data_IF_910871412170
#
_entry.id   IF_910871412170
#
_cell.length_a   1.000
_cell.length_b   1.000
_cell.length_c   1.000
_cell.angle_alpha   90.00
_cell.angle_beta   90.00
_cell.angle_gamma   90.00
#
_symmetry.space_group_name_H-M   'P 1'
#
loop_
_entity.id
_entity.type
_entity.pdbx_description
1 polymer ?
#
# COMPACT_ATOMS: atom_id res chain seq x y z
N UNK A 1 25.62 -0.94 10.09
CA UNK A 1 24.62 -0.68 10.93
C UNK A 1 24.80 -1.13 12.18
N UNK A 2 23.80 -0.97 12.86
CA UNK A 2 25.04 -0.43 14.24
C UNK A 2 24.78 -1.73 15.47
N UNK A 3 24.71 -2.73 14.84
CA UNK A 3 24.67 -4.71 15.64
C UNK A 3 23.83 -4.50 16.38
N UNK A 4 22.65 -3.56 16.72
CA UNK A 4 21.39 -4.05 17.59
C UNK A 4 20.87 -5.01 17.59
N UNK A 5 20.41 -5.58 18.79
CA UNK A 5 18.99 -6.38 17.80
C UNK A 5 17.95 -5.96 17.80
N UNK A 6 17.49 -5.22 18.31
CA UNK A 6 16.00 -4.23 18.13
C UNK A 6 16.71 -3.53 16.44
N UNK A 7 15.85 -3.58 15.69
CA UNK A 7 16.46 -2.52 14.36
C UNK A 7 15.03 -1.56 14.45
N UNK A 8 15.63 0.09 14.51
CA UNK A 8 14.46 0.84 14.02
C UNK A 8 13.96 1.00 12.97
N UNK A 9 12.63 1.36 12.52
CA UNK A 9 12.07 1.07 11.12
C UNK A 9 12.27 2.27 10.28
N UNK A 10 12.86 3.10 10.52
CA UNK A 10 13.45 4.07 9.84
C UNK A 10 14.79 3.59 9.23
N UNK A 11 15.19 2.55 9.78
CA UNK A 11 16.25 2.03 9.73
C UNK A 11 16.44 0.83 8.68
N UNK A 12 15.80 0.18 8.99
CA UNK A 12 14.89 -0.86 7.47
C UNK A 12 14.66 0.05 6.47
N UNK A 13 13.65 1.05 6.70
CA UNK A 13 13.17 1.65 5.44
C UNK A 13 14.37 2.39 4.60
N UNK A 14 15.53 2.51 5.15
CA UNK A 14 17.03 3.08 4.57
C UNK A 14 17.51 1.67 4.19
N UNK A 15 17.26 0.59 4.40
CA UNK A 15 17.88 -0.47 4.01
C UNK A 15 17.26 -0.86 2.58
N UNK A 16 15.83 -1.10 2.83
CA UNK A 16 14.95 -1.03 1.74
C UNK A 16 15.39 -0.49 0.23
N UNK A 17 15.33 0.79 0.77
CA UNK A 17 15.94 2.33 -0.50
C UNK A 17 17.11 2.31 -1.05
N UNK A 18 18.10 1.53 -0.52
CA UNK A 18 19.53 1.52 -0.82
C UNK A 18 19.56 0.79 -1.81
N UNK A 19 19.87 1.48 -3.23
CA UNK A 19 20.48 1.11 -4.50
C UNK A 19 21.38 0.34 -4.80
N UNK A 20 22.47 0.18 -3.71
CA UNK A 20 23.57 -1.02 -3.51
C UNK A 20 22.97 -1.96 -3.29
N UNK A 21 21.98 -2.46 -2.62
CA UNK A 21 21.46 -4.13 -2.84
C UNK A 21 21.46 -4.69 -3.92
N UNK A 22 20.62 -3.65 -5.13
CA UNK A 22 20.67 -4.30 -6.26
C UNK A 22 21.81 -4.03 -7.13
N UNK A 23 22.88 -3.50 -6.90
CA UNK A 23 24.31 -3.66 -7.53
C UNK A 23 25.14 -2.29 -7.74
N UNK A 24 24.02 -1.53 -7.70
CA UNK A 24 23.80 0.30 -8.31
C UNK A 24 24.54 0.89 -7.12
N UNK A 25 25.39 2.21 -7.47
CA UNK A 25 25.51 2.95 -6.94
C UNK A 25 25.48 4.70 -7.34
N UNK A 26 24.87 5.31 -6.21
CA UNK A 26 24.40 6.71 -6.18
C UNK A 26 25.82 7.36 -5.55
N UNK A 27 26.63 7.99 -6.37
CA UNK A 27 28.02 8.70 -5.88
C UNK A 27 27.39 10.29 -5.25
N UNK A 28 28.21 11.31 -4.79
CA UNK A 28 27.59 12.33 -4.71
C UNK A 28 26.35 13.28 -3.87
N UNK A 29 26.07 12.05 -3.34
CA UNK A 29 24.73 12.20 -2.18
C UNK A 29 24.88 13.45 -1.28
N UNK A 30 25.89 13.43 -0.90
CA UNK A 30 26.28 14.59 0.17
C UNK A 30 27.24 15.64 -0.45
N UNK A 31 27.33 17.24 -0.07
CA UNK A 31 27.92 17.92 -0.62
C UNK A 31 29.35 18.60 1.03
N UNK A 32 29.69 18.97 0.98
CA UNK A 32 30.22 20.36 2.32
C UNK A 32 29.62 21.20 1.52
N UNK A 33 29.11 22.44 2.13
CA UNK A 33 28.41 23.32 2.06
C UNK A 33 28.85 24.68 2.43
N UNK A 34 30.13 24.28 3.61
CA UNK A 34 30.94 25.73 4.61
C UNK A 34 32.21 24.84 4.64
N UNK A 35 32.86 25.43 3.75
CA UNK A 35 34.23 24.51 4.12
C UNK A 35 35.17 24.95 5.10
N UNK A 36 34.81 26.45 6.02
CA UNK A 36 35.42 26.49 7.53
C UNK A 36 34.20 25.91 8.46
N UNK A 37 33.00 25.54 8.52
CA UNK A 37 32.91 24.66 9.24
C UNK A 37 32.47 22.95 8.96
N UNK A 38 33.06 22.57 7.82
CA UNK A 38 32.79 21.35 7.07
C UNK A 38 31.17 21.04 6.92
N UNK A 39 30.52 21.13 7.48
CA UNK A 39 29.23 21.11 7.04
C UNK A 39 28.95 20.35 6.07
N UNK A 40 28.35 18.91 6.40
CA UNK A 40 27.93 18.61 4.73
C UNK A 40 26.37 18.58 4.77
N UNK A 41 25.80 18.82 3.63
CA UNK A 41 24.45 18.71 3.37
C UNK A 41 23.90 17.89 2.80
N UNK A 42 22.71 17.53 2.24
CA UNK A 42 22.42 16.43 1.13
C UNK A 42 22.30 17.05 -0.30
N UNK A 43 22.83 16.45 -1.37
CA UNK A 43 22.81 17.22 -2.30
C UNK A 43 21.63 16.41 -3.37
N UNK A 44 20.52 18.38 -3.37
CA UNK A 44 19.31 18.15 -4.16
C UNK A 44 19.36 18.94 -5.27
N UNK A 45 20.60 18.71 -6.15
CA UNK A 45 20.89 19.19 -7.52
C UNK A 45 22.05 20.86 -7.26
N UNK A 46 22.91 20.91 -5.93
CA UNK A 46 23.94 21.87 -6.10
C UNK A 46 24.95 21.46 -6.27
N UNK A 47 25.28 20.35 -6.50
CA UNK A 47 26.27 19.47 -7.58
C UNK A 47 25.97 18.74 -8.24
N UNK A 48 26.29 17.83 -9.41
CA UNK A 48 26.22 16.78 -10.41
C UNK A 48 26.72 15.65 -9.32
N UNK A 49 25.20 14.46 -9.36
CA UNK A 49 25.52 13.46 -8.82
C UNK A 49 25.62 12.35 -10.08
N UNK A 50 26.58 11.49 -9.81
CA UNK A 50 26.65 10.36 -10.75
C UNK A 50 26.42 8.93 -10.21
N UNK A 51 25.59 8.34 -11.10
CA UNK A 51 24.77 7.19 -11.62
C UNK A 51 25.38 5.98 -12.00
N UNK A 52 26.19 5.19 -11.24
CA UNK A 52 26.61 4.27 -11.81
C UNK A 52 26.00 2.53 -11.02
N UNK A 53 25.78 1.98 -12.94
CA UNK A 53 24.87 0.66 -12.59
C UNK A 53 25.52 -0.36 -12.67
N UNK A 54 25.26 -1.33 -12.12
CA UNK A 54 26.29 -2.65 -11.49
C UNK A 54 27.50 -2.93 -11.35
N UNK A 55 27.58 -2.17 -10.21
CA UNK A 55 29.18 -1.16 -9.86
C UNK A 55 29.72 -2.13 -8.87
N UNK A 56 28.92 -3.53 -8.55
CA UNK A 56 29.22 -4.61 -7.93
C UNK A 56 28.02 -5.70 -7.73
N UNK A 57 28.68 -6.73 -7.67
CA UNK A 57 27.97 -7.75 -7.66
C UNK A 57 26.47 -7.49 -6.68
N UNK A 58 25.09 -8.07 -7.18
CA UNK A 58 23.66 -7.55 -6.45
C UNK A 58 23.54 -8.21 -5.46
N UNK A 59 23.15 -8.07 -4.15
CA UNK A 59 22.96 -8.71 -2.95
C UNK A 59 21.61 -9.18 -3.14
N UNK A 60 20.66 -8.71 -4.36
CA UNK A 60 18.75 -8.85 -4.67
C UNK A 60 19.03 -8.92 -5.96
N UNK A 61 18.04 -9.32 -6.73
CA UNK A 61 17.81 -8.60 -8.46
C UNK A 61 16.90 -7.49 -8.26
N UNK A 62 17.82 -7.14 -9.46
CA UNK A 62 17.10 -5.57 -9.75
C UNK A 62 15.28 -5.82 -10.12
N UNK A 63 14.88 -6.79 -10.44
CA UNK A 63 13.53 -7.41 -10.14
C UNK A 63 12.81 -6.89 -9.11
N UNK A 64 13.66 -7.68 -7.62
CA UNK A 64 13.04 -7.94 -6.19
C UNK A 64 13.22 -6.91 -6.03
N UNK A 65 14.06 -6.07 -6.02
CA UNK A 65 14.61 -4.84 -5.55
C UNK A 65 13.28 -3.53 -6.10
N UNK A 66 12.75 -3.57 -7.75
CA UNK A 66 11.81 -2.90 -8.14
C UNK A 66 10.71 -2.99 -6.84
N UNK A 67 9.96 -4.59 -7.22
CA UNK A 67 9.19 -5.03 -6.58
C UNK A 67 8.78 -4.05 -5.20
N UNK A 68 9.87 -4.47 -4.59
CA UNK A 68 10.17 -3.33 -2.99
C UNK A 68 9.59 -1.82 -3.33
N UNK A 69 10.38 -1.22 -4.47
CA UNK A 69 10.00 -0.15 -4.46
C UNK A 69 8.71 0.28 -4.49
N UNK A 70 8.02 -0.46 -5.44
CA UNK A 70 6.65 -0.58 -6.07
C UNK A 70 5.91 -0.46 -4.73
N UNK A 71 6.33 -1.42 -4.35
CA UNK A 71 4.64 -1.95 -2.45
C UNK A 71 5.28 -0.71 -1.73
N UNK A 72 6.47 -0.48 -1.21
CA UNK A 72 6.63 0.92 -0.69
C UNK A 72 5.94 2.03 -1.27
N UNK A 73 6.06 2.50 -2.44
CA UNK A 73 5.42 3.68 -3.19
C UNK A 73 3.69 3.17 -2.83
N UNK A 74 3.40 2.02 -3.20
CA UNK A 74 1.58 2.08 -2.95
C UNK A 74 1.24 2.15 -0.99
N UNK A 75 2.52 1.88 -0.24
CA UNK A 75 1.74 1.80 1.28
C UNK A 75 2.27 3.02 1.48
N UNK A 76 3.07 4.42 0.64
CA UNK A 76 3.09 5.88 1.02
C UNK A 76 1.81 6.35 1.12
N UNK A 77 1.45 6.91 2.61
CA UNK A 77 0.51 7.69 3.02
C UNK A 77 0.24 9.02 1.62
N UNK A 78 1.21 9.12 1.45
CA UNK A 78 1.30 10.66 0.44
C UNK A 78 1.50 10.66 -1.12
N UNK A 79 0.63 10.72 -1.97
CA UNK A 79 1.17 11.12 -3.04
C UNK A 79 1.49 12.20 -3.39
N UNK A 80 2.15 12.25 -4.55
CA UNK A 80 2.76 13.52 -5.43
C UNK A 80 2.09 13.32 -6.35
N UNK A 81 1.44 14.07 -6.83
CA UNK A 81 0.29 14.39 -8.03
C UNK A 81 1.90 14.85 -8.93
N UNK A 82 1.04 14.77 -10.35
CA UNK A 82 2.20 15.40 -11.37
C UNK A 82 2.20 16.97 -11.50
N UNK A 83 0.96 17.76 -11.16
CA UNK A 83 1.18 18.96 -10.63
C UNK A 83 2.09 19.28 -9.59
N UNK A 84 2.49 18.46 -8.88
CA UNK A 84 3.10 18.71 -7.46
C UNK A 84 2.45 18.92 -6.52
N UNK A 85 1.29 18.44 -6.26
CA UNK A 85 0.91 18.93 -5.21
C UNK A 85 0.84 17.18 -4.48
N UNK A 86 1.42 17.69 -3.39
CA UNK A 86 1.02 16.59 -1.88
C UNK A 86 -0.84 16.06 -1.88
N UNK A 87 -1.13 15.17 -2.07
CA UNK A 87 -2.45 14.48 -1.51
C UNK A 87 -1.87 13.57 -0.35
N UNK A 88 -3.07 13.54 0.53
CA UNK A 88 -3.31 12.25 1.40
C UNK A 88 -3.80 11.50 0.71
N UNK A 89 -3.01 9.88 0.59
CA UNK A 89 -4.16 8.34 0.15
C UNK A 89 -5.26 8.76 0.53
N UNK A 90 -6.66 8.77 0.44
CA UNK A 90 -7.59 8.35 0.20
C UNK A 90 -7.80 6.78 1.38
N UNK A 91 -7.45 6.07 0.79
CA UNK A 91 -6.67 4.86 1.24
C UNK A 91 -5.56 4.73 2.26
N UNK A 92 -5.93 4.41 3.17
CA UNK A 92 -4.39 4.19 4.47
C UNK A 92 -4.49 2.91 4.26
N UNK A 93 -3.23 2.63 3.94
CA UNK A 93 -2.65 0.97 3.94
C UNK A 93 -2.87 1.05 5.54
N UNK A 94 -3.98 -0.22 5.83
CA UNK A 94 -4.18 -0.99 6.90
C UNK A 94 -3.40 -2.60 6.97
N UNK A 95 -2.39 -2.09 7.79
CA UNK A 95 -1.42 -3.77 7.70
C UNK A 95 -1.73 -4.70 8.81
N UNK A 96 -3.48 -4.27 9.50
CA UNK A 96 -3.72 -5.24 11.14
C UNK A 96 -5.14 -6.02 10.07
N UNK A 97 -5.63 -5.38 9.01
CA UNK A 97 -6.77 -6.15 8.55
C UNK A 97 -6.80 -6.00 7.14
N UNK A 98 -6.57 -7.32 6.35
CA UNK A 98 -6.22 -7.46 5.12
C UNK A 98 -7.32 -6.48 4.50
N UNK A 99 -8.81 -7.22 4.67
CA UNK A 99 -10.05 -6.84 3.82
C UNK A 99 -9.95 -5.31 3.91
N UNK A 100 -9.66 -4.46 4.73
CA UNK A 100 -9.22 -3.18 5.04
C UNK A 100 -8.61 -2.55 3.78
N UNK A 101 -8.18 -3.27 2.69
CA UNK A 101 -7.01 -2.48 2.18
C UNK A 101 -7.77 -3.00 0.37
N UNK A 102 -8.59 -3.63 0.73
CA UNK A 102 -9.25 -4.37 -0.19
C UNK A 102 -10.94 -3.82 -0.52
N UNK A 103 -11.90 -3.55 0.35
CA UNK A 103 -12.87 -3.29 0.35
C UNK A 103 -13.29 -1.76 -0.38
N UNK A 104 -13.73 -1.20 -1.12
CA UNK A 104 -13.91 0.03 -1.54
C UNK A 104 -15.57 0.49 -1.85
N UNK A 105 -15.82 1.35 -1.82
CA UNK A 105 -17.09 1.77 -1.76
C UNK A 105 -17.27 2.06 -3.32
N UNK A 106 -18.30 1.43 -4.12
CA UNK A 106 -18.52 2.19 -5.64
C UNK A 106 -19.54 2.80 -5.72
N UNK A 107 -20.04 3.46 -4.74
CA UNK A 107 -20.59 4.93 -4.61
C UNK A 107 -19.90 6.20 -4.55
N UNK A 108 -19.04 6.44 -2.98
CA UNK A 108 -18.18 7.94 -2.82
C UNK A 108 -16.57 7.39 -3.05
N UNK A 109 -16.42 6.18 -3.65
CA UNK A 109 -15.04 5.69 -3.57
C UNK A 109 -13.97 5.58 -2.23
N UNK A 110 -14.65 5.96 -1.70
CA UNK A 110 -13.99 6.19 0.18
C UNK A 110 -13.93 4.31 0.33
N UNK A 111 -12.44 3.62 1.44
CA UNK A 111 -12.81 2.85 1.63
C UNK A 111 -13.54 1.92 2.93
N UNK A 112 -14.00 1.39 2.93
CA UNK A 112 -14.62 0.39 4.20
C UNK A 112 -13.48 0.08 5.47
N UNK A 113 -14.04 0.73 6.81
CA UNK A 113 -13.23 0.21 7.85
C UNK A 113 -14.12 -0.71 8.61
N UNK A 114 -13.43 -1.74 9.19
CA UNK A 114 -14.06 -2.46 10.43
C UNK A 114 -14.11 -1.78 11.37
N UNK A 115 -15.54 -2.27 12.17
CA UNK A 115 -16.12 -2.04 13.74
C UNK A 115 -16.24 -2.94 14.39
N UNK A 116 -16.60 -3.24 15.79
CA UNK A 116 -17.32 -4.04 16.13
C UNK A 116 -18.18 -3.42 17.11
N UNK A 117 -19.61 -4.46 16.60
CA UNK A 117 -20.82 -4.08 17.17
C UNK A 117 -21.76 -4.94 17.71
N UNK A 118 -21.98 -5.21 19.12
CA UNK A 118 -22.92 -6.19 19.48
C UNK A 118 -22.09 -7.57 19.74
N UNK A 119 -20.80 -7.41 19.52
CA UNK A 119 -19.95 -8.44 19.22
C UNK A 119 -19.79 -9.72 18.05
N UNK A 120 -20.24 -8.56 16.64
CA UNK A 120 -20.41 -8.46 15.39
C UNK A 120 -19.14 -7.50 14.80
N UNK A 121 -18.46 -8.40 13.70
CA UNK A 121 -17.33 -7.62 13.26
C UNK A 121 -18.25 -7.23 11.74
N UNK A 122 -18.29 -5.87 11.74
CA UNK A 122 -19.22 -5.38 10.20
C UNK A 122 -18.19 -4.59 9.69
N UNK A 123 -18.18 -4.52 8.10
CA UNK A 123 -17.59 -3.27 7.46
C UNK A 123 -18.62 -1.95 7.28
N UNK A 124 -17.96 -1.10 6.91
CA UNK A 124 -18.98 0.48 6.85
C UNK A 124 -17.68 1.34 5.81
N UNK A 125 -18.57 2.15 5.06
CA UNK A 125 -17.99 3.15 4.19
C UNK A 125 -17.54 4.12 5.45
N UNK A 126 -16.27 4.63 4.56
CA UNK A 126 -15.30 5.47 5.84
C UNK A 126 -16.40 7.10 5.73
N UNK A 127 -16.89 7.26 4.25
CA UNK A 127 -17.61 8.79 4.17
C UNK A 127 -18.48 8.47 5.15
N UNK A 128 -19.77 7.25 4.87
CA UNK A 128 -21.06 7.41 5.92
C UNK A 128 -20.69 7.11 7.71
N UNK A 129 -19.76 6.93 7.78
CA UNK A 129 -19.04 7.03 9.20
C UNK A 129 -18.62 8.65 9.73
N UNK A 130 -17.95 9.22 8.89
CA UNK A 130 -17.55 10.41 8.92
C UNK A 130 -18.23 11.40 9.34
N UNK A 131 -19.14 11.52 7.51
CA UNK A 131 -19.97 12.68 7.26
C UNK A 131 -21.89 11.99 7.67
N UNK A 132 -21.82 11.04 7.50
CA UNK A 132 -23.65 10.41 8.41
C UNK A 132 -23.73 9.98 7.07
N UNK A 133 -25.13 9.34 7.20
CA UNK A 133 -25.12 8.02 6.07
C UNK A 133 -26.07 8.94 4.53
N UNK A 134 -26.33 10.36 5.19
CA UNK A 134 -26.80 11.46 3.77
C UNK A 134 -25.86 11.20 2.89
N UNK A 135 -24.70 11.38 3.46
CA UNK A 135 -23.37 11.78 2.34
C UNK A 135 -22.93 10.35 1.58
N UNK A 136 -23.12 9.26 1.93
CA UNK A 136 -23.33 7.86 1.17
C UNK A 136 -24.26 6.89 1.62
N UNK A 137 -25.35 7.12 0.89
CA UNK A 137 -26.57 6.60 0.99
C UNK A 137 -26.90 4.73 0.51
N UNK A 138 -26.25 5.04 -0.76
CA UNK A 138 -26.44 3.11 -1.09
C UNK A 138 -25.13 2.43 -0.68
N UNK A 139 -24.35 2.85 0.42
CA UNK A 139 -23.21 2.18 0.84
C UNK A 139 -23.83 0.80 1.81
N UNK A 140 -23.78 -0.20 1.85
CA UNK A 140 -24.45 -1.17 2.51
C UNK A 140 -23.23 -1.47 3.90
N UNK A 141 -23.89 -2.11 5.00
CA UNK A 141 -22.84 -2.56 6.16
C UNK A 141 -22.70 -4.19 5.84
N UNK A 142 -21.48 -4.21 6.01
CA UNK A 142 -21.09 -5.98 5.16
C UNK A 142 -20.61 -6.81 6.52
N UNK A 143 -21.09 -8.07 6.94
CA UNK A 143 -20.11 -8.70 7.70
C UNK A 143 -19.48 -8.66 7.62
N UNK A 144 -18.31 -9.63 8.28
CA UNK A 144 -17.16 -9.97 8.07
C UNK A 144 -17.01 -11.36 7.69
N UNK A 145 -17.38 -11.96 8.10
CA UNK A 145 -17.39 -13.40 7.33
C UNK A 145 -18.17 -14.08 6.41
N UNK A 146 -19.48 -13.03 5.96
CA UNK A 146 -19.87 -13.25 4.48
C UNK A 146 -18.97 -12.90 3.61
N UNK A 147 -18.03 -11.41 3.82
CA UNK A 147 -17.08 -11.34 3.12
C UNK A 147 -16.36 -12.19 2.69
N UNK A 148 -15.89 -13.22 3.86
CA UNK A 148 -14.74 -13.89 3.58
C UNK A 148 -15.67 -15.14 3.45
N UNK A 149 -16.60 -15.86 3.97
CA UNK A 149 -16.82 -16.91 2.77
C UNK A 149 -17.54 -16.35 1.03
N UNK A 150 -17.38 -15.08 0.52
CA UNK A 150 -17.99 -14.78 -0.33
C UNK A 150 -16.97 -15.06 -1.24
N UNK A 151 -15.52 -14.25 -0.74
CA UNK A 151 -14.03 -14.67 -1.17
C UNK A 151 -13.61 -16.02 -0.76
N UNK A 152 -13.74 -16.73 -0.24
CA UNK A 152 -13.58 -18.23 -0.24
C UNK A 152 -14.07 -19.42 -1.36
N UNK A 153 -15.55 -18.72 -1.89
CA UNK A 153 -16.08 -19.19 -2.71
C UNK A 153 -15.67 -19.02 -4.41
N UNK A 154 -15.55 -17.87 -4.99
CA UNK A 154 -14.85 -17.35 -6.10
C UNK A 154 -13.49 -16.85 -6.44
N UNK A 155 -12.32 -17.01 -4.99
CA UNK A 155 -11.12 -16.66 -5.02
C UNK A 155 -10.46 -17.66 -5.16
N UNK A 156 -10.66 -18.78 -3.51
CA UNK A 156 -9.92 -19.64 -2.83
C UNK A 156 -10.41 -20.85 -3.28
N UNK A 157 -10.41 -21.32 -4.44
CA UNK A 157 -10.78 -23.16 -5.24
C UNK A 157 -10.51 -23.91 -4.06
N UNK A 158 -10.08 -23.78 -3.08
CA UNK A 158 -9.41 -24.91 -2.17
C UNK A 158 -10.45 -24.75 -0.72
N UNK A 159 -11.42 -23.84 -0.86
CA UNK A 159 -12.44 -23.93 0.11
C UNK A 159 -12.32 -23.32 1.47
N UNK A 160 -11.19 -22.95 1.64
CA UNK A 160 -10.37 -22.29 2.84
C UNK A 160 -9.99 -20.90 2.47
N UNK A 161 -10.51 -20.16 3.65
CA UNK A 161 -10.24 -18.39 3.42
C UNK A 161 -8.43 -18.14 3.43
N UNK A 162 -8.29 -17.66 2.31
CA UNK A 162 -6.49 -17.71 2.31
C UNK A 162 -5.88 -16.07 2.05
N UNK A 163 -5.47 -15.65 2.58
CA UNK A 163 -5.13 -14.26 2.31
C UNK A 163 -4.13 -13.75 1.48
N UNK A 164 -3.05 -14.72 0.97
CA UNK A 164 -2.04 -14.82 0.11
C UNK A 164 -2.72 -15.03 -0.82
N UNK A 165 -3.30 -15.98 -1.31
CA UNK A 165 -4.19 -16.46 -2.66
C UNK A 165 -4.86 -15.05 -3.15
N UNK A 166 -5.84 -14.60 -2.05
CA UNK A 166 -6.44 -13.42 -2.24
C UNK A 166 -5.66 -12.27 -2.68
N UNK A 167 -4.67 -12.26 -2.02
CA UNK A 167 -3.69 -10.59 -2.19
C UNK A 167 -2.98 -10.80 -3.63
N UNK A 168 -2.81 -12.14 -3.96
CA UNK A 168 -2.16 -12.17 -5.78
C UNK A 168 -3.22 -12.17 -6.62
N UNK A 169 -4.33 -12.88 -6.37
CA UNK A 169 -5.39 -12.58 -7.49
C UNK A 169 -6.21 -11.40 -7.64
N UNK A 170 -6.99 -10.82 -6.54
CA UNK A 170 -7.86 -9.75 -5.91
C UNK A 170 -6.94 -8.40 -6.17
N UNK A 171 -7.31 -7.40 -6.73
CA UNK A 171 -6.89 -5.76 -6.70
C UNK A 171 -7.67 -5.26 -5.67
N UNK A 172 -9.20 -4.82 -5.98
CA UNK A 172 -9.78 -4.15 -4.96
C UNK A 172 -11.42 -4.77 -5.47
N UNK A 173 -12.36 -4.73 -4.52
CA UNK A 173 -13.77 -5.22 -4.18
C UNK A 173 -14.00 -4.06 -4.04
N UNK A 174 -15.24 -3.63 -4.97
CA UNK A 174 -16.39 -2.27 -5.13
C UNK A 174 -17.46 -2.91 -4.00
N UNK A 175 -18.26 -2.22 -3.49
CA UNK A 175 -19.21 -2.31 -2.45
C UNK A 175 -20.10 -1.49 -3.38
N UNK A 176 -21.50 -2.23 -4.07
CA UNK A 176 -22.60 -1.06 -4.22
C UNK A 176 -23.57 -1.94 -3.08
N UNK A 177 -25.10 -1.43 -3.38
CA UNK A 177 -26.22 -1.27 -2.92
C UNK A 177 -26.74 -2.62 -2.67
N UNK A 178 -26.43 -3.21 -4.07
CA UNK A 178 -27.39 -5.11 -4.22
C UNK A 178 -25.86 -5.96 -4.80
N UNK A 179 -25.06 -5.30 -4.93
CA UNK A 179 -24.18 -6.30 -5.23
C UNK A 179 -22.67 -5.85 -5.14
N UNK A 180 -21.61 -6.82 -4.47
CA UNK A 180 -20.27 -6.48 -4.81
C UNK A 180 -19.74 -6.74 -5.62
N UNK A 181 -18.40 -6.14 -6.45
CA UNK A 181 -17.31 -6.65 -7.68
C UNK A 181 -16.22 -6.73 -7.45
N UNK A 182 -15.58 -7.82 -7.52
CA UNK A 182 -14.52 -8.29 -7.34
C UNK A 182 -13.91 -7.87 -8.22
N UNK A 183 -12.46 -7.42 -8.78
CA UNK A 183 -11.85 -6.71 -9.42
C UNK A 183 -10.53 -7.66 -8.85
N UNK A 184 -10.21 -8.65 -10.53
CA UNK A 184 -9.01 -9.07 -10.16
C UNK A 184 -7.48 -8.38 -11.32
N UNK A 185 -6.19 -8.38 -10.31
CA UNK A 185 -5.46 -8.38 -11.30
C UNK A 185 -4.82 -8.31 -12.91
N UNK A 186 -5.36 -9.58 -13.27
CA UNK A 186 -5.65 -9.89 -14.61
C UNK A 186 -6.74 -8.83 -15.26
N UNK A 187 -7.53 -8.48 -14.91
CA UNK A 187 -8.55 -7.29 -15.53
C UNK A 187 -9.64 -7.95 -15.10
N UNK A 188 -9.87 -9.17 -15.17
CA UNK A 188 -11.12 -9.90 -14.69
C UNK A 188 -12.03 -9.36 -13.64
N UNK A 189 -13.54 -9.28 -13.77
CA UNK A 189 -14.36 -8.98 -12.72
C UNK A 189 -15.68 -9.98 -13.10
N UNK A 190 -15.61 -10.04 -11.11
CA UNK A 190 -17.29 -11.26 -10.99
C UNK A 190 -17.71 -9.75 -10.28
N UNK A 191 -19.10 -10.62 -10.43
CA UNK A 191 -20.18 -9.83 -9.77
C UNK A 191 -20.91 -10.57 -9.15
N UNK A 192 -20.80 -10.64 -7.64
CA UNK A 192 -21.10 -11.22 -6.30
C UNK A 192 -22.82 -10.73 -6.11
N UNK A 193 -23.97 -11.13 -5.82
CA UNK A 193 -25.10 -10.84 -5.91
C UNK A 193 -25.94 -10.74 -3.98
N UNK A 194 -26.11 -9.60 -3.40
CA UNK A 194 -26.09 -10.47 -2.20
C UNK A 194 -27.83 -10.17 -1.62
#
# INVERSE_FOLDING_TARGET
>A
MTGKENWDTTTIQKMLKNEKYKGDTLMQKTFTEDFMTGKKRKNIGQRNQYYVKDSHPAIVSPEVFDKVQKEMAKRARLKSKEDGTIETSESKYNGKYFLGNLLVCGDCGASYRRRTERGKVVWRCATRIEKGREACTHSPTLNEGWVQNALTKDVCQNGVYDEGIIRNKVDEIKIFDSYSMVCYKNGGQVKILY
#
